data_IF_318199990703
#
_entry.id   IF_318199990703
#
_cell.length_a   1.000
_cell.length_b   1.000
_cell.length_c   1.000
_cell.angle_alpha   90.00
_cell.angle_beta   90.00
_cell.angle_gamma   90.00
#
_symmetry.space_group_name_H-M   'P 1'
#
loop_
_entity.id
_entity.type
_entity.pdbx_description
1 polymer ?
#
# COMPACT_ATOMS: atom_id res chain seq x y z
N UNK A 1 13.32 10.00 -24.27
CA UNK A 1 13.13 9.74 -22.76
C UNK A 1 15.06 9.28 -22.94
N UNK A 2 15.67 9.65 -22.21
CA UNK A 2 17.33 8.97 -22.23
C UNK A 2 17.39 7.81 -21.04
N UNK A 3 18.51 7.17 -20.98
CA UNK A 3 18.79 6.48 -19.84
C UNK A 3 18.14 6.87 -18.46
N UNK A 4 18.87 7.83 -17.96
CA UNK A 4 18.81 8.48 -16.80
C UNK A 4 17.38 9.02 -16.40
N UNK A 5 16.59 9.51 -17.47
CA UNK A 5 14.99 9.66 -17.55
C UNK A 5 14.04 8.65 -16.98
N UNK A 6 14.87 7.32 -17.77
CA UNK A 6 13.85 6.57 -17.49
C UNK A 6 14.11 5.67 -16.09
N UNK A 7 15.43 5.61 -15.18
CA UNK A 7 15.70 5.03 -14.28
C UNK A 7 15.26 6.37 -13.22
N UNK A 8 15.21 7.31 -13.31
CA UNK A 8 14.59 8.48 -12.56
C UNK A 8 12.99 8.40 -12.51
N UNK A 9 12.34 8.27 -13.29
CA UNK A 9 10.74 7.50 -13.72
C UNK A 9 10.60 6.55 -12.78
N UNK A 10 11.24 5.46 -13.22
CA UNK A 10 11.51 3.98 -12.13
C UNK A 10 11.33 4.34 -11.14
N UNK A 11 12.00 5.21 -10.46
CA UNK A 11 12.23 5.42 -8.67
C UNK A 11 11.33 6.21 -8.55
N UNK A 12 10.49 7.34 -9.48
CA UNK A 12 9.61 7.88 -9.21
C UNK A 12 8.37 7.47 -8.91
N UNK A 13 7.88 6.11 -9.04
CA UNK A 13 7.15 5.39 -9.10
C UNK A 13 7.33 4.30 -7.80
N UNK A 14 8.20 4.13 -7.38
CA UNK A 14 9.12 3.02 -6.63
C UNK A 14 8.60 3.98 -5.17
N UNK A 15 8.73 5.66 -5.59
CA UNK A 15 8.59 6.43 -4.29
C UNK A 15 7.34 6.90 -3.97
N UNK A 16 6.28 7.26 -5.28
CA UNK A 16 4.78 7.25 -5.40
C UNK A 16 4.24 5.83 -4.42
N UNK A 17 4.66 4.52 -4.58
CA UNK A 17 4.19 3.13 -3.83
C UNK A 17 4.14 3.44 -2.34
N UNK A 18 5.83 3.41 -1.79
CA UNK A 18 6.16 4.10 -0.81
C UNK A 18 5.14 5.04 -0.08
N UNK A 19 4.33 6.02 -1.18
CA UNK A 19 4.23 7.21 -0.10
C UNK A 19 2.03 6.41 -0.19
N UNK A 20 1.86 5.83 -0.52
CA UNK A 20 0.83 4.96 -0.93
C UNK A 20 0.61 3.92 -0.01
N UNK A 21 1.37 3.41 0.75
CA UNK A 21 1.97 2.38 2.10
C UNK A 21 2.01 2.91 3.33
N UNK A 22 2.70 4.24 3.04
CA UNK A 22 2.98 5.19 4.41
C UNK A 22 1.51 5.28 4.63
N UNK A 23 0.57 6.36 3.74
CA UNK A 23 -0.64 6.56 4.10
C UNK A 23 -1.57 5.80 4.13
N UNK A 24 -1.62 4.46 4.24
CA UNK A 24 -2.38 3.38 4.61
C UNK A 24 -1.93 2.75 6.03
N UNK A 25 -0.59 3.06 6.42
CA UNK A 25 -0.21 2.99 7.72
C UNK A 25 -0.66 3.91 8.94
N UNK A 26 -0.75 4.75 8.09
CA UNK A 26 -1.24 5.96 8.99
C UNK A 26 -2.48 5.72 9.06
N UNK A 27 -3.63 5.58 8.33
CA UNK A 27 -5.14 5.45 8.45
C UNK A 27 -5.34 4.73 9.13
N UNK A 28 -5.01 3.28 8.84
CA UNK A 28 -4.88 2.03 9.92
C UNK A 28 -4.69 2.15 11.50
N UNK A 29 -3.00 2.72 11.49
CA UNK A 29 -2.76 3.23 12.90
C UNK A 29 -3.69 4.24 13.32
N UNK A 30 -4.08 5.49 12.82
CA UNK A 30 -5.09 6.07 13.26
C UNK A 30 -6.21 5.75 13.55
N UNK A 31 -7.21 4.90 12.98
CA UNK A 31 -8.23 3.73 12.94
C UNK A 31 -8.29 3.41 14.51
N UNK A 32 -7.29 2.39 14.55
CA UNK A 32 -6.81 1.18 15.81
C UNK A 32 -6.65 2.22 16.75
N UNK A 33 -5.66 3.34 17.34
CA UNK A 33 -5.74 4.46 18.09
C UNK A 33 -6.75 4.58 19.02
N UNK A 34 -7.51 5.23 17.72
CA UNK A 34 -9.21 5.96 18.25
C UNK A 34 -10.02 4.83 18.51
N UNK A 35 -9.87 4.08 17.81
CA UNK A 35 -11.07 2.78 18.23
C UNK A 35 -10.65 2.48 19.44
N UNK A 36 -9.33 2.38 20.15
CA UNK A 36 -9.04 1.92 21.49
C UNK A 36 -9.09 2.91 22.64
N UNK A 37 -9.15 3.81 22.24
CA UNK A 37 -9.26 4.87 23.11
C UNK A 37 -10.63 5.04 23.61
N UNK A 38 -12.12 4.57 22.58
CA UNK A 38 -12.86 4.45 22.98
C UNK A 38 -13.81 3.62 23.74
N UNK A 39 -14.61 4.49 24.95
CA UNK A 39 -14.85 3.76 26.39
C UNK A 39 -16.52 3.10 26.21
N UNK A 40 -16.79 4.24 25.57
CA UNK A 40 -18.47 3.17 25.62
C UNK A 40 -18.57 2.53 24.01
N UNK A 41 -19.46 1.52 23.94
CA UNK A 41 -19.85 0.90 22.62
C UNK A 41 -20.64 1.92 21.60
N UNK A 42 -19.96 1.54 20.12
CA UNK A 42 -20.48 2.61 19.56
C UNK A 42 -21.05 1.66 18.03
N UNK A 43 -21.69 0.81 17.55
CA UNK A 43 -22.19 -0.30 16.95
C UNK A 43 -22.15 0.81 15.39
N UNK A 44 -22.80 1.69 15.32
CA UNK A 44 -23.20 2.92 14.27
C UNK A 44 -21.88 3.46 13.73
N UNK A 45 -21.22 3.83 14.57
CA UNK A 45 -19.75 4.28 14.07
C UNK A 45 -18.76 3.38 13.75
N UNK A 46 -19.03 1.77 14.53
CA UNK A 46 -17.92 1.32 14.14
C UNK A 46 -18.27 0.70 12.43
N UNK A 47 -19.62 1.06 11.97
CA UNK A 47 -20.06 -0.10 10.75
C UNK A 47 -19.48 1.46 9.89
N UNK A 48 -20.19 2.45 10.33
CA UNK A 48 -19.51 3.42 9.42
C UNK A 48 -18.27 3.45 9.18
N UNK A 49 -17.27 4.10 10.30
CA UNK A 49 -15.96 3.44 10.04
C UNK A 49 -15.47 2.85 9.23
N UNK A 50 -15.65 1.52 9.66
CA UNK A 50 -15.35 0.14 8.67
C UNK A 50 -15.64 0.28 7.34
N UNK A 51 -16.52 0.99 6.65
CA UNK A 51 -16.94 0.63 5.36
C UNK A 51 -16.09 2.18 4.80
N UNK A 52 -16.44 3.34 5.71
CA UNK A 52 -15.57 4.36 4.90
C UNK A 52 -13.93 4.22 4.78
N UNK A 53 -13.45 3.01 5.91
CA UNK A 53 -11.98 2.85 5.90
C UNK A 53 -11.63 1.71 4.63
N UNK A 54 -12.65 0.37 3.84
CA UNK A 54 -13.31 -0.32 3.02
C UNK A 54 -13.19 0.51 1.96
N UNK A 55 -13.18 1.44 1.79
CA UNK A 55 -14.00 2.92 0.07
C UNK A 55 -12.49 3.06 0.55
N UNK A 56 -11.72 4.03 1.08
CA UNK A 56 -10.56 4.44 1.05
C UNK A 56 -9.19 3.33 0.98
N UNK A 57 -9.69 2.09 1.47
CA UNK A 57 -8.76 0.57 1.39
C UNK A 57 -8.89 0.13 -0.40
N UNK A 58 -9.92 0.36 -0.87
CA UNK A 58 -10.29 -0.25 -2.16
C UNK A 58 -9.17 0.90 -3.08
N UNK A 59 -9.62 1.99 -3.11
CA UNK A 59 -9.07 3.23 -3.95
C UNK A 59 -7.75 3.42 -3.83
N UNK A 60 -7.34 3.27 -2.39
CA UNK A 60 -5.96 3.05 -2.11
C UNK A 60 -5.23 1.71 -3.09
N UNK A 61 -5.64 0.68 -3.07
CA UNK A 61 -5.34 -0.42 -3.53
C UNK A 61 -5.35 0.04 -5.23
N UNK A 62 -6.37 0.64 -6.01
CA UNK A 62 -6.68 1.06 -7.18
C UNK A 62 -5.51 1.84 -7.87
N UNK A 63 -5.19 3.16 -6.87
CA UNK A 63 -3.49 3.77 -7.29
C UNK A 63 -2.20 2.87 -7.04
N UNK A 64 -2.19 1.79 -6.32
CA UNK A 64 -1.34 1.03 -5.68
C UNK A 64 -1.10 -0.19 -7.08
N UNK A 65 -2.13 -0.22 -7.74
CA UNK A 65 -2.16 -1.28 -8.86
C UNK A 65 -1.62 -0.33 -10.42
N UNK A 66 -2.33 0.88 -10.42
CA UNK A 66 -1.40 1.62 -11.82
C UNK A 66 -0.56 2.23 -11.40
N UNK A 67 0.61 2.41 -10.43
CA UNK A 67 1.91 2.61 -10.18
C UNK A 67 2.60 1.54 -9.65
N UNK A 68 2.16 0.02 -9.39
CA UNK A 68 2.58 -0.88 -10.06
C UNK A 68 3.13 -1.07 -11.93
N UNK A 69 1.59 -0.99 -12.51
CA UNK A 69 1.88 -1.28 -13.63
C UNK A 69 2.86 -0.32 -14.52
N UNK A 70 2.40 0.99 -14.07
CA UNK A 70 3.46 2.17 -14.63
C UNK A 70 5.36 1.84 -14.16
N UNK A 71 5.08 1.24 -13.14
CA UNK A 71 6.38 0.77 -13.12
C UNK A 71 7.38 -0.66 -13.35
N UNK A 72 6.74 -1.88 -13.44
CA UNK A 72 6.93 -2.94 -14.67
C UNK A 72 7.20 -2.15 -16.48
N UNK A 73 6.22 -1.46 -16.64
CA UNK A 73 6.00 -0.73 -18.28
C UNK A 73 7.38 -0.30 -18.21
N UNK A 74 7.82 0.66 -17.01
CA UNK A 74 9.00 1.81 -17.60
C UNK A 74 10.54 0.66 -16.96
N UNK A 75 10.24 -0.42 -16.16
CA UNK A 75 11.27 -1.69 -15.89
C UNK A 75 11.65 -1.93 -17.54
N UNK A 76 10.54 -2.16 -18.42
CA UNK A 76 10.51 -3.10 -19.80
C UNK A 76 11.10 -2.07 -20.12
N UNK A 77 10.96 -0.72 -20.39
CA UNK A 77 11.60 0.29 -21.17
C UNK A 77 12.89 0.63 -20.84
N UNK A 78 13.45 0.40 -20.37
CA UNK A 78 14.74 0.59 -19.35
C UNK A 78 15.96 -0.70 -20.08
N UNK A 79 14.67 -1.79 -20.06
CA UNK A 79 15.89 -3.19 -20.54
C UNK A 79 15.58 -2.68 -22.31
N UNK A 80 14.72 -2.30 -22.47
CA UNK A 80 15.01 -2.54 -24.09
C UNK A 80 15.32 -0.93 -25.04
N UNK A 81 16.26 0.28 -23.79
CA UNK A 81 16.26 1.04 -24.25
C UNK A 81 18.35 0.73 -24.35
N UNK A 82 18.85 1.16 -25.47
CA UNK A 82 20.18 0.87 -26.57
C UNK A 82 20.38 -0.20 -26.78
N UNK A 83 19.18 -1.44 -27.32
CA UNK A 83 19.94 -2.41 -28.29
C UNK A 83 20.05 -1.55 -29.81
N UNK A 84 20.24 -0.56 -29.88
CA UNK A 84 20.23 0.07 -31.61
C UNK A 84 21.63 1.19 -31.22
N UNK A 85 22.17 1.74 -30.51
CA UNK A 85 23.00 2.97 -30.48
C UNK A 85 24.40 2.97 -29.75
N UNK A 86 25.72 3.56 -29.88
CA UNK A 86 26.74 3.40 -29.85
C UNK A 86 27.28 3.88 -28.67
N UNK A 87 26.69 4.31 -27.29
CA UNK A 87 27.48 4.81 -26.39
C UNK A 87 27.79 3.54 -25.26
N UNK A 88 28.64 2.87 -26.23
CA UNK A 88 28.42 1.42 -25.17
C UNK A 88 29.47 0.86 -24.10
N UNK A 89 30.31 2.22 -23.72
CA UNK A 89 31.18 1.04 -22.67
C UNK A 89 30.65 1.46 -21.47
N UNK A 90 30.73 3.05 -20.92
CA UNK A 90 30.21 3.15 -19.38
C UNK A 90 28.73 2.87 -18.93
N UNK A 91 27.60 3.32 -20.08
CA UNK A 91 26.38 2.87 -19.87
C UNK A 91 26.36 1.44 -19.72
N UNK A 92 27.13 0.64 -20.26
CA UNK A 92 27.21 -1.02 -19.98
C UNK A 92 27.42 -1.62 -18.53
N UNK A 93 28.38 -0.70 -18.15
CA UNK A 93 28.72 -0.81 -16.25
C UNK A 93 28.17 -0.44 -15.68
N UNK A 94 27.34 0.70 -16.32
CA UNK A 94 25.88 1.60 -14.76
C UNK A 94 24.75 0.20 -14.85
N UNK A 95 24.36 -0.45 -16.39
CA UNK A 95 23.56 -1.04 -16.58
C UNK A 95 23.54 -2.84 -15.78
N UNK A 96 24.69 -3.63 -16.21
CA UNK A 96 25.77 -4.58 -15.23
C UNK A 96 25.23 -4.10 -13.98
N UNK A 97 25.65 -3.32 -13.40
CA UNK A 97 25.61 -2.71 -11.66
C UNK A 97 24.00 -2.61 -11.36
N UNK A 98 22.97 -1.93 -11.80
CA UNK A 98 21.84 -1.27 -11.47
C UNK A 98 20.77 -2.61 -11.94
N UNK A 99 20.80 -2.58 -13.43
CA UNK A 99 19.67 -3.46 -13.81
C UNK A 99 19.34 -5.03 -12.98
N UNK A 100 19.96 -5.79 -12.40
CA UNK A 100 19.61 -6.95 -11.80
C UNK A 100 19.25 -6.46 -10.24
N UNK A 101 19.18 -5.02 -10.00
CA UNK A 101 18.62 -4.85 -8.21
C UNK A 101 16.87 -4.24 -8.69
N UNK A 102 16.91 -3.87 -10.09
CA UNK A 102 15.47 -3.43 -10.81
C UNK A 102 14.40 -4.74 -10.29
N UNK A 103 13.86 -4.63 -8.92
CA UNK A 103 13.08 -6.21 -9.24
C UNK A 103 12.05 -5.28 -8.09
N UNK A 104 11.15 -4.81 -8.65
CA UNK A 104 9.60 -4.46 -8.42
C UNK A 104 8.85 -5.88 -8.26
N UNK A 105 8.53 -5.38 -7.02
CA UNK A 105 7.21 -6.30 -5.92
C UNK A 105 5.79 -6.08 -7.06
N UNK A 106 5.31 -7.30 -7.02
CA UNK A 106 4.25 -7.86 -8.38
C UNK A 106 3.52 -7.74 -7.77
N UNK A 107 2.30 -7.46 -8.44
CA UNK A 107 0.73 -6.48 -7.80
C UNK A 107 0.26 -7.91 -7.05
N UNK A 108 0.28 -8.91 -7.59
CA UNK A 108 -0.76 -10.08 -6.65
C UNK A 108 0.35 -9.99 -5.09
N UNK A 109 1.57 -9.66 -5.02
CA UNK A 109 1.92 -9.52 -3.69
C UNK A 109 1.66 -8.12 -3.38
N UNK A 110 1.73 -7.13 -3.75
CA UNK A 110 1.10 -5.87 -3.12
C UNK A 110 -0.35 -5.83 -2.51
N UNK A 111 -1.12 -6.63 -3.36
CA UNK A 111 -2.75 -6.95 -2.90
C UNK A 111 -2.89 -7.54 -1.74
N UNK A 112 -1.69 -9.04 -2.11
CA UNK A 112 -2.70 -9.77 -0.76
C UNK A 112 -1.80 -9.43 0.32
N UNK A 113 -1.07 -8.42 0.49
CA UNK A 113 -0.57 -7.63 1.60
C UNK A 113 -1.48 -6.60 2.20
N UNK A 114 -1.90 -5.72 1.31
CA UNK A 114 -3.13 -4.91 1.51
C UNK A 114 -4.38 -5.51 2.00
N UNK A 115 -4.84 -6.27 1.18
CA UNK A 115 -6.35 -7.54 1.56
C UNK A 115 -6.57 -7.82 2.56
N UNK A 116 -5.12 -8.28 3.25
CA UNK A 116 -5.22 -8.96 4.33
C UNK A 116 -5.02 -8.13 5.57
N UNK A 117 -4.20 -6.90 5.33
CA UNK A 117 -4.27 -5.96 6.29
C UNK A 117 -5.55 -5.11 6.56
N UNK A 118 -6.60 -5.32 5.34
CA UNK A 118 -7.70 -4.92 5.69
C UNK A 118 -8.61 -5.56 6.76
N UNK A 119 -8.88 -6.54 6.05
CA UNK A 119 -9.76 -7.60 6.85
C UNK A 119 -9.05 -7.94 8.43
N UNK A 120 -7.68 -8.09 8.53
CA UNK A 120 -7.43 -7.41 9.94
C UNK A 120 -8.03 -6.23 10.94
N UNK A 121 -7.48 -5.18 9.70
CA UNK A 121 -7.88 -3.43 10.70
C UNK A 121 -9.48 -4.02 10.91
N UNK A 122 -10.34 -4.50 9.71
CA UNK A 122 -11.89 -4.30 10.27
C UNK A 122 -12.20 -5.39 11.35
N UNK A 123 -11.78 -6.76 11.13
CA UNK A 123 -11.75 -7.86 12.26
C UNK A 123 -11.45 -7.12 13.59
N UNK A 124 -10.01 -6.39 13.64
CA UNK A 124 -9.77 -5.62 15.15
C UNK A 124 -10.32 -4.51 15.51
N UNK A 125 -11.10 -3.78 14.93
CA UNK A 125 -12.43 -2.89 14.69
C UNK A 125 -13.97 -3.30 15.97
N UNK A 126 -13.96 -5.01 14.90
CA UNK A 126 -15.44 -5.43 15.54
C UNK A 126 -14.85 -6.00 16.54
N UNK A 127 -13.68 -6.44 16.57
CA UNK A 127 -13.43 -7.64 18.09
C UNK A 127 -13.32 -6.53 18.98
N UNK A 128 -12.76 -4.96 18.89
CA UNK A 128 -12.62 -3.97 20.10
C UNK A 128 -14.45 -3.37 20.63
N UNK A 129 -15.29 -3.55 19.31
CA UNK A 129 -16.87 -2.87 19.51
C UNK A 129 -17.45 -3.70 20.19
N UNK A 130 -17.05 -5.41 20.11
CA UNK A 130 -18.05 -6.42 20.50
C UNK A 130 -17.46 -6.85 22.30
N UNK A 131 -15.95 -6.66 22.59
CA UNK A 131 -15.43 -6.49 23.97
C UNK A 131 -16.34 -5.24 25.11
N UNK A 132 -16.17 -4.21 24.18
CA UNK A 132 -16.81 -3.06 25.12
C UNK A 132 -18.83 -3.23 25.01
N UNK A 133 -19.29 -3.88 24.41
CA UNK A 133 -20.90 -4.36 24.66
C UNK A 133 -20.48 -5.09 25.39
N UNK A 134 -19.96 -6.45 25.52
CA UNK A 134 -20.22 -7.37 26.80
C UNK A 134 -19.55 -6.52 27.66
N UNK A 135 -18.59 -5.82 28.02
CA UNK A 135 -18.37 -4.76 29.51
C UNK A 135 -19.75 -4.23 30.18
N UNK A 136 -20.29 -4.06 28.97
CA UNK A 136 -21.34 -2.61 29.38
C UNK A 136 -22.29 -3.27 29.40
N UNK A 137 -23.01 -4.71 28.90
CA UNK A 137 -23.91 -5.38 29.34
C UNK A 137 -23.63 -6.20 30.86
N UNK A 138 -22.39 -6.47 31.21
CA UNK A 138 -22.22 -7.17 32.59
C UNK A 138 -22.40 -5.81 34.04
N UNK A 139 -22.23 -4.82 33.38
CA UNK A 139 -22.03 -3.78 34.32
C UNK A 139 -23.72 -3.23 34.23
N UNK A 140 -24.49 -3.45 33.35
CA UNK A 140 -25.81 -3.16 33.41
C UNK A 140 -26.69 -4.45 34.10
N UNK A 141 -26.09 -5.63 34.45
CA UNK A 141 -26.85 -7.07 35.02
C UNK A 141 -26.57 -7.24 36.58
N UNK A 142 -25.87 -5.91 36.60
CA UNK A 142 -24.82 -6.46 38.15
C UNK A 142 -25.76 -5.15 39.06
#
# INVERSE_FOLDING_TARGET
MNYNELIQLYFERANAMQAYWNLYVVIVGGLLAFSSMRKQPAAVTTALVSVLFALFAYKNLDAMHDVTAQRFATLQAIKQFDSSGGALANLKQVRDLLEPTLTPATYGSVRATHVTSDVLTIAALLAMEFRRRKLRQALTAS
#
